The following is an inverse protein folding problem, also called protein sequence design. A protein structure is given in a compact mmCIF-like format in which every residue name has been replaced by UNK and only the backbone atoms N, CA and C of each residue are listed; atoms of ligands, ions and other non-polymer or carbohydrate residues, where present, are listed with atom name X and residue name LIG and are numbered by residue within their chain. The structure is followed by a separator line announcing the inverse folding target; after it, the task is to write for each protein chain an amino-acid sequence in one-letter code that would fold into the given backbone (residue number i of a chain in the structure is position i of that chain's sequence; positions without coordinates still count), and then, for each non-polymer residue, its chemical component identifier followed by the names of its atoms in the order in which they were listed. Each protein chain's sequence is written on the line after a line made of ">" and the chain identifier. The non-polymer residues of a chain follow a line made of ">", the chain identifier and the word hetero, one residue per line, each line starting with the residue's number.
data_IF_526105326257
#
_entry.id   IF_526105326257
#
_cell.length_a   1.000
_cell.length_b   1.000
_cell.length_c   1.000
_cell.angle_alpha   90.00
_cell.angle_beta   90.00
_cell.angle_gamma   90.00
#
_symmetry.space_group_name_H-M   'P 1'
#
loop_
_entity.id
_entity.type
_entity.pdbx_description
1 polymer ?
#
# COMPACT_ATOMS: atom_id res chain seq x y z
N UNK A 1 -5.60 -14.04 -27.46
CA UNK A 1 -5.32 -12.97 -28.42
C UNK A 1 -3.94 -13.94 -29.78
N UNK A 2 -3.58 -12.84 -30.54
CA UNK A 2 -2.86 -13.84 -31.56
C UNK A 2 -1.37 -14.36 -30.34
N UNK A 3 -0.67 -15.18 -30.81
CA UNK A 3 0.62 -15.55 -29.95
C UNK A 3 1.83 -14.46 -29.92
N UNK A 4 1.74 -13.95 -31.14
CA UNK A 4 2.91 -12.91 -31.74
C UNK A 4 2.67 -11.56 -30.89
N UNK A 5 1.52 -10.88 -30.32
CA UNK A 5 1.23 -9.75 -29.56
C UNK A 5 2.60 -9.62 -28.45
N UNK A 6 3.25 -8.76 -28.71
CA UNK A 6 4.58 -8.04 -27.79
C UNK A 6 4.24 -6.86 -27.19
N UNK A 7 3.11 -6.83 -27.12
CA UNK A 7 2.66 -5.08 -26.53
C UNK A 7 1.49 -4.94 -26.61
N UNK A 8 0.63 -4.41 -25.44
CA UNK A 8 -0.79 -3.99 -25.60
C UNK A 8 -0.61 -2.07 -25.13
N UNK A 9 -1.05 -1.96 -26.68
CA UNK A 9 -1.42 -0.35 -26.92
C UNK A 9 -2.23 0.75 -26.03
N UNK A 10 -1.41 1.81 -25.70
CA UNK A 10 -2.31 2.19 -24.83
C UNK A 10 -3.77 2.40 -24.79
N UNK A 11 -4.17 2.60 -23.59
CA UNK A 11 -6.06 2.44 -23.27
C UNK A 11 -6.86 1.40 -23.97
N UNK A 12 -5.94 0.43 -24.47
CA UNK A 12 -6.68 -0.80 -25.29
C UNK A 12 -8.07 -1.32 -25.30
N UNK A 13 -8.21 -1.06 -24.20
CA UNK A 13 -9.24 -2.06 -23.26
C UNK A 13 -10.00 -0.81 -22.07
N UNK A 14 -9.32 0.00 -22.13
CA UNK A 14 -10.04 1.34 -21.41
C UNK A 14 -11.45 1.58 -21.47
N UNK A 15 -12.37 1.26 -20.55
CA UNK A 15 -13.74 1.40 -20.03
C UNK A 15 -14.17 0.27 -21.04
N UNK A 16 -13.61 -1.09 -21.28
CA UNK A 16 -14.73 -1.94 -21.81
C UNK A 16 -15.29 -2.75 -20.68
N UNK A 17 -16.43 -2.68 -19.80
CA UNK A 17 -16.76 -2.35 -19.08
C UNK A 17 -17.53 -4.14 -18.53
N UNK A 18 -18.24 -4.52 -20.25
CA UNK A 18 -18.05 -5.84 -20.05
C UNK A 18 -17.06 -7.01 -20.56
N UNK A 19 -16.02 -6.08 -20.50
CA UNK A 19 -15.05 -7.56 -20.60
C UNK A 19 -14.93 -8.14 -19.33
N UNK A 20 -15.36 -9.24 -19.38
CA UNK A 20 -15.38 -10.19 -17.82
C UNK A 20 -14.09 -11.44 -18.01
N UNK A 21 -13.07 -11.35 -19.07
CA UNK A 21 -11.80 -12.52 -19.14
C UNK A 21 -11.55 -12.03 -20.28
N UNK A 22 -10.42 -11.78 -20.49
CA UNK A 22 -9.52 -11.32 -21.51
C UNK A 22 -8.12 -12.70 -21.45
N UNK A 23 -7.72 -13.45 -22.53
CA UNK A 23 -6.72 -14.10 -22.67
C UNK A 23 -5.25 -13.66 -22.97
N UNK A 24 -4.62 -13.35 -22.47
CA UNK A 24 -3.54 -12.43 -23.45
C UNK A 24 -2.40 -13.59 -24.10
N UNK A 25 -1.51 -13.27 -25.09
CA UNK A 25 -0.50 -13.54 -25.88
C UNK A 25 0.39 -14.22 -24.26
N UNK A 26 1.18 -15.04 -24.59
CA UNK A 26 1.91 -15.91 -24.09
C UNK A 26 3.38 -15.19 -24.25
N UNK A 27 3.51 -14.60 -25.21
CA UNK A 27 4.16 -13.57 -25.92
C UNK A 27 4.62 -12.02 -25.39
N UNK A 28 3.33 -11.89 -24.67
CA UNK A 28 3.32 -10.52 -24.17
C UNK A 28 3.94 -10.17 -23.61
N UNK A 29 4.92 -8.63 -23.73
CA UNK A 29 6.52 -8.25 -22.60
C UNK A 29 5.85 -6.85 -22.34
N UNK A 30 4.89 -5.90 -22.65
CA UNK A 30 4.63 -5.06 -22.31
C UNK A 30 2.87 -4.72 -22.12
N UNK A 31 2.49 -3.53 -21.42
CA UNK A 31 0.99 -3.03 -21.34
C UNK A 31 1.71 -2.15 -20.91
N UNK A 32 0.82 -0.93 -22.30
CA UNK A 32 1.11 0.64 -21.85
C UNK A 32 -0.01 1.47 -21.08
N UNK A 33 -0.04 2.29 -20.97
CA UNK A 33 -0.43 3.51 -20.06
C UNK A 33 -2.35 2.94 -20.17
N UNK A 34 -2.77 2.43 -19.04
CA UNK A 34 -4.50 2.58 -18.54
C UNK A 34 -4.79 1.30 -19.05
N UNK A 35 -4.00 0.21 -19.91
CA UNK A 35 -4.83 -0.59 -21.19
C UNK A 35 -5.98 -1.40 -20.59
N UNK A 36 -6.37 -1.80 -19.47
CA UNK A 36 -7.12 -2.44 -19.11
C UNK A 36 -8.09 -1.32 -17.75
N UNK A 37 -8.20 -0.09 -17.94
CA UNK A 37 -8.90 0.99 -16.77
C UNK A 37 -10.22 0.45 -16.61
N UNK A 38 -10.84 0.81 -15.53
CA UNK A 38 -12.42 0.45 -15.68
C UNK A 38 -13.22 -0.69 -16.17
N UNK A 39 -12.38 -1.34 -16.63
CA UNK A 39 -12.86 -3.10 -16.75
C UNK A 39 -13.50 -3.51 -15.59
N UNK A 40 -14.57 -2.89 -15.48
CA UNK A 40 -15.33 -3.19 -14.00
C UNK A 40 -16.16 -4.74 -13.58
N UNK A 41 -16.24 -5.28 -15.00
CA UNK A 41 -16.30 -6.66 -14.60
C UNK A 41 -15.20 -7.92 -15.36
N UNK A 42 -13.91 -7.72 -14.88
CA UNK A 42 -12.78 -8.48 -15.25
C UNK A 42 -12.61 -8.73 -13.45
N UNK A 43 -12.98 -10.07 -13.62
CA UNK A 43 -12.76 -10.61 -12.53
C UNK A 43 -11.24 -11.20 -11.87
N UNK A 44 -10.62 -11.50 -13.17
CA UNK A 44 -9.54 -12.45 -13.40
C UNK A 44 -8.89 -12.14 -14.42
N UNK A 45 -7.17 -12.32 -14.39
CA UNK A 45 -6.96 -12.23 -15.39
C UNK A 45 -5.35 -12.64 -15.61
N UNK A 46 -4.77 -13.77 -16.10
CA UNK A 46 -3.79 -14.20 -16.21
C UNK A 46 -2.29 -13.40 -16.73
N UNK A 47 -1.61 -13.15 -15.75
CA UNK A 47 -0.22 -12.16 -16.64
C UNK A 47 0.59 -13.11 -17.00
N UNK A 48 1.21 -12.99 -18.45
CA UNK A 48 2.10 -14.03 -19.06
C UNK A 48 3.00 -13.89 -18.19
N UNK A 49 4.39 -14.91 -18.42
CA UNK A 49 5.42 -14.96 -17.76
C UNK A 49 6.71 -14.44 -18.44
N UNK A 50 6.10 -14.28 -19.79
CA UNK A 50 7.05 -12.91 -20.51
C UNK A 50 6.58 -11.97 -20.08
N UNK A 51 5.91 -11.16 -19.54
CA UNK A 51 5.70 -9.69 -19.02
C UNK A 51 7.18 -9.34 -18.45
N UNK A 52 7.16 -8.07 -18.83
CA UNK A 52 8.55 -7.22 -18.11
C UNK A 52 7.93 -5.98 -17.21
N UNK A 53 7.29 -5.29 -18.34
CA UNK A 53 6.45 -3.79 -18.13
C UNK A 53 5.06 -3.71 -17.98
N UNK A 54 4.54 -3.23 -16.85
CA UNK A 54 3.28 -2.45 -16.61
C UNK A 54 3.49 -1.62 -16.43
N UNK A 55 2.00 -0.34 -17.53
CA UNK A 55 2.73 1.15 -17.19
C UNK A 55 1.77 1.52 -16.07
N UNK A 56 1.17 2.79 -16.16
CA UNK A 56 0.47 3.97 -14.70
C UNK A 56 -0.72 3.13 -15.39
N UNK A 57 -1.41 2.82 -14.08
CA UNK A 57 -3.16 2.14 -13.95
C UNK A 57 -3.59 1.31 -15.12
N UNK A 58 -2.67 0.40 -15.50
CA UNK A 58 -2.93 -0.42 -15.82
C UNK A 58 -4.49 -1.35 -16.00
N UNK A 59 -4.62 -1.50 -14.77
CA UNK A 59 -5.34 -1.79 -13.64
C UNK A 59 -6.39 -1.21 -13.04
N UNK A 60 -6.33 0.50 -13.35
CA UNK A 60 -7.24 1.32 -12.03
C UNK A 60 -8.73 1.10 -12.98
N UNK A 61 -9.49 0.73 -11.33
CA UNK A 61 -10.94 0.94 -11.44
C UNK A 61 -11.65 -0.07 -12.31
N UNK A 62 -10.68 -1.20 -11.57
CA UNK A 62 -10.90 -3.22 -12.11
C UNK A 62 -11.65 -3.34 -10.81
N UNK A 63 -13.36 -2.75 -10.63
CA UNK A 63 -13.54 -3.03 -9.02
C UNK A 63 -14.04 -4.65 -8.90
N UNK A 64 -13.85 -5.65 -9.86
CA UNK A 64 -14.37 -6.93 -9.49
C UNK A 64 -13.13 -7.63 -9.86
N UNK A 65 -12.05 -7.08 -9.87
CA UNK A 65 -10.80 -8.13 -10.08
C UNK A 65 -10.87 -8.38 -8.53
N UNK A 66 -10.29 -9.62 -8.11
CA UNK A 66 -10.48 -10.49 -6.75
C UNK A 66 -8.71 -11.09 -6.54
N UNK A 67 -7.92 -11.19 -7.28
CA UNK A 67 -7.16 -11.79 -7.55
C UNK A 67 -5.83 -11.47 -8.64
N UNK A 68 -4.63 -11.13 -8.02
CA UNK A 68 -4.04 -10.97 -9.27
C UNK A 68 -2.57 -11.49 -9.04
N UNK A 69 -1.72 -11.87 -9.59
CA UNK A 69 -0.59 -12.86 -9.82
C UNK A 69 0.23 -12.22 -10.24
N UNK A 70 1.47 -11.03 -9.67
CA UNK A 70 2.64 -10.36 -10.56
C UNK A 70 3.90 -11.07 -11.04
N UNK A 71 4.15 -11.34 -12.27
CA UNK A 71 4.87 -12.53 -13.17
C UNK A 71 6.53 -11.82 -12.57
N UNK A 72 7.53 -13.37 -12.37
CA UNK A 72 8.75 -12.90 -12.00
C UNK A 72 9.42 -11.73 -12.65
N UNK A 73 9.42 -11.39 -13.74
CA UNK A 73 10.39 -10.33 -14.32
C UNK A 73 9.71 -8.74 -14.06
N UNK A 74 8.26 -8.67 -13.38
CA UNK A 74 7.85 -7.17 -12.85
C UNK A 74 8.27 -7.47 -11.29
N UNK A 75 9.20 -6.00 -11.71
CA UNK A 75 9.87 -5.55 -10.64
C UNK A 75 9.63 -4.45 -9.69
N UNK A 76 8.35 -3.43 -10.63
CA UNK A 76 7.97 -2.01 -10.23
C UNK A 76 6.33 -2.03 -10.52
N UNK A 77 5.23 -1.86 -10.04
CA UNK A 77 4.27 -1.32 -10.48
C UNK A 77 4.28 0.43 -10.10
N UNK A 78 3.80 0.56 -10.69
CA UNK A 78 3.74 2.32 -11.41
C UNK A 78 2.61 3.00 -11.10
N UNK A 79 2.57 4.30 -11.16
CA UNK A 79 1.01 5.00 -10.65
C UNK A 79 -0.47 4.10 -10.41
N UNK A 80 -0.37 4.35 -9.53
CA UNK A 80 -2.30 4.09 -9.69
C UNK A 80 -2.54 2.58 -10.08
N UNK A 81 -1.73 1.42 -10.75
CA UNK A 81 -1.88 0.41 -11.39
C UNK A 81 -2.95 -0.17 -10.94
N UNK A 82 -3.17 -0.68 -9.67
CA UNK A 82 -4.50 -1.33 -9.00
C UNK A 82 -5.63 -0.47 -8.37
N UNK A 83 -5.27 1.12 -8.51
CA UNK A 83 -6.13 2.01 -7.87
C UNK A 83 -7.33 1.43 -7.86
N UNK A 84 -8.47 1.70 -6.77
CA UNK A 84 -9.92 1.42 -6.92
C UNK A 84 -10.33 0.30 -7.72
N UNK A 85 -9.47 -0.82 -7.28
CA UNK A 85 -9.63 -2.74 -7.21
C UNK A 85 -10.28 -2.70 -6.30
N UNK A 86 -11.63 -2.60 -5.81
CA UNK A 86 -12.54 -2.34 -4.69
C UNK A 86 -12.79 -4.01 -4.24
N UNK A 87 -12.30 -5.17 -4.77
CA UNK A 87 -12.49 -6.14 -4.38
C UNK A 87 -11.01 -7.19 -5.02
N UNK A 88 -10.00 -6.82 -5.03
CA UNK A 88 -8.92 -7.26 -4.61
C UNK A 88 -8.79 -7.57 -3.32
N UNK A 89 -8.82 -9.17 -3.26
CA UNK A 89 -8.31 -9.33 -2.35
C UNK A 89 -6.86 -10.27 -2.21
N UNK A 90 -6.35 -10.42 -2.85
CA UNK A 90 -5.02 -10.90 -2.97
C UNK A 90 -4.02 -10.65 -4.02
N UNK A 91 -2.61 -10.16 -3.67
CA UNK A 91 -2.01 -10.09 -4.41
C UNK A 91 -0.94 -10.96 -4.08
N UNK A 92 -0.38 -11.65 -5.29
CA UNK A 92 1.00 -12.67 -5.46
C UNK A 92 1.96 -11.96 -6.15
N UNK A 93 3.47 -11.90 -5.38
CA UNK A 93 4.07 -11.60 -6.31
C UNK A 93 5.44 -13.10 -6.59
N UNK A 94 5.54 -13.30 -7.51
CA UNK A 94 6.55 -14.65 -7.74
C UNK A 94 8.13 -14.23 -7.89
N UNK A 95 8.35 -12.87 -7.86
CA UNK A 95 10.16 -12.79 -7.74
C UNK A 95 10.48 -11.59 -6.78
N UNK A 96 11.33 -11.32 -6.69
CA UNK A 96 12.19 -9.96 -6.09
C UNK A 96 11.22 -8.69 -7.00
N UNK A 97 11.00 -7.91 -6.01
CA UNK A 97 9.26 -6.81 -6.14
C UNK A 97 10.24 -6.15 -5.23
N UNK A 98 10.06 -4.44 -5.61
CA UNK A 98 11.43 -3.49 -5.62
C UNK A 98 10.92 -2.19 -4.91
N UNK A 99 9.81 -1.60 -6.27
CA UNK A 99 9.26 -0.65 -5.99
C UNK A 99 7.51 -0.30 -6.12
N UNK A 100 6.75 -0.35 -5.27
CA UNK A 100 5.35 0.23 -5.73
C UNK A 100 5.41 1.76 -5.74
N UNK A 101 4.98 2.33 -6.46
CA UNK A 101 5.27 3.79 -6.92
C UNK A 101 3.43 3.95 -5.90
N UNK A 102 3.17 5.90 -6.13
CA UNK A 102 1.89 6.61 -5.89
C UNK A 102 0.63 5.86 -6.03
N UNK A 103 -0.19 5.53 -5.38
CA UNK A 103 -1.35 4.95 -5.24
C UNK A 103 -1.45 3.63 -6.03
N UNK A 104 -0.69 2.69 -5.98
CA UNK A 104 -1.13 1.45 -6.68
C UNK A 104 -1.62 0.58 -6.04
N UNK A 105 -2.08 0.66 -4.64
CA UNK A 105 -3.32 -0.19 -3.91
C UNK A 105 -4.40 0.76 -3.78
N UNK A 106 -4.21 2.41 -3.90
CA UNK A 106 -5.33 2.92 -3.40
C UNK A 106 -6.64 2.32 -3.57
N UNK A 107 -7.26 2.61 -2.48
CA UNK A 107 -8.86 2.30 -2.30
C UNK A 107 -9.21 0.54 -2.96
N UNK A 108 -8.24 -0.48 -2.48
CA UNK A 108 -8.58 -1.65 -2.51
C UNK A 108 -9.08 -1.88 -1.44
N UNK A 109 -10.79 -1.64 -1.17
CA UNK A 109 -11.19 -2.20 -0.08
C UNK A 109 -11.37 -3.61 0.81
N UNK A 110 -11.18 -4.60 -0.02
CA UNK A 110 -10.86 -5.92 0.21
C UNK A 110 -9.84 -6.44 0.29
N UNK A 111 -8.36 -5.78 0.29
CA UNK A 111 -7.49 -5.90 0.33
C UNK A 111 -7.22 -6.52 1.63
N UNK A 112 -7.21 -7.78 2.74
CA UNK A 112 -6.35 -8.52 4.18
C UNK A 112 -5.75 -8.40 4.72
N UNK A 113 -4.88 -8.73 3.95
CA UNK A 113 -3.12 -8.70 4.11
C UNK A 113 -2.00 -8.38 3.25
N UNK A 114 -1.44 -7.68 3.37
CA UNK A 114 -0.59 -7.53 2.63
C UNK A 114 1.53 -7.99 3.14
N UNK A 115 1.74 -8.63 2.42
CA UNK A 115 3.63 -9.22 2.70
C UNK A 115 4.16 -8.48 1.59
N UNK A 116 5.11 -7.57 2.65
CA UNK A 116 6.14 -7.06 1.31
C UNK A 116 6.85 -7.86 0.63
N UNK A 117 7.33 -8.29 -0.54
CA UNK A 117 8.30 -9.15 -0.71
C UNK A 117 9.34 -8.83 -0.64
N UNK A 118 10.77 -9.32 -0.73
CA UNK A 118 11.94 -9.26 0.10
C UNK A 118 12.77 -8.02 -1.26
N UNK A 119 13.62 -7.48 -0.50
CA UNK A 119 14.39 -6.24 -0.99
C UNK A 119 13.94 -4.96 -1.45
N UNK A 120 12.96 -4.70 -1.20
CA UNK A 120 11.57 -3.40 -0.82
C UNK A 120 12.52 -2.11 -1.23
N UNK A 121 13.21 -1.79 -2.18
CA UNK A 121 13.70 -0.42 -1.73
C UNK A 121 12.52 1.01 -2.13
N UNK A 122 11.73 1.10 -2.19
CA UNK A 122 10.70 1.93 -2.22
C UNK A 122 9.32 1.84 -2.66
N UNK A 123 8.66 2.48 -1.13
CA UNK A 123 6.93 2.92 -1.67
C UNK A 123 6.49 4.54 -1.51
N UNK A 124 5.59 4.41 -2.61
CA UNK A 124 4.86 5.72 -2.82
C UNK A 124 4.03 6.09 -2.02
N UNK A 125 3.43 7.27 -2.12
CA UNK A 125 2.67 8.01 -1.54
C UNK A 125 1.02 7.42 -1.44
N UNK A 126 0.58 7.69 -0.49
CA UNK A 126 -1.16 7.26 -0.48
C UNK A 126 -1.01 5.45 -0.85
N UNK A 127 -0.06 4.29 -0.98
CA UNK A 127 0.09 2.87 -1.65
C UNK A 127 -0.59 2.44 -1.43
N UNK A 128 -1.41 2.25 0.16
CA UNK A 128 -2.48 1.44 0.93
C UNK A 128 -3.55 2.80 1.30
N UNK A 129 -3.61 3.54 1.04
CA UNK A 129 -4.93 4.54 1.11
C UNK A 129 -6.21 3.80 0.76
N UNK A 130 -6.95 4.37 2.38
CA UNK A 130 -8.11 3.35 2.23
C UNK A 130 -8.81 2.02 2.08
N UNK A 131 -7.37 0.76 1.90
CA UNK A 131 -7.77 -0.19 2.07
C UNK A 131 -8.61 -0.75 3.37
N UNK A 132 -9.69 -0.72 3.22
CA UNK A 132 -10.70 -0.80 4.15
C UNK A 132 -10.34 -2.09 5.59
N UNK A 133 -10.33 -3.29 4.33
CA UNK A 133 -10.47 -4.29 5.00
C UNK A 133 -8.92 -4.83 5.69
N UNK A 134 -7.75 -3.58 4.92
CA UNK A 134 -6.45 -4.30 5.66
C UNK A 134 -6.31 -4.19 7.08
N UNK A 135 -6.12 -5.53 7.27
CA UNK A 135 -5.84 -6.19 8.92
C UNK A 135 -4.41 -6.31 9.33
N UNK A 136 -3.57 -6.83 8.58
CA UNK A 136 -2.00 -7.14 8.64
C UNK A 136 -1.18 -6.66 7.70
N UNK A 137 -0.08 -6.04 7.93
CA UNK A 137 0.96 -5.80 7.35
C UNK A 137 2.25 -5.98 7.55
N UNK A 138 3.09 -6.96 7.05
CA UNK A 138 4.37 -7.10 7.57
C UNK A 138 5.17 -6.65 6.66
N UNK A 139 5.78 -5.92 7.21
CA UNK A 139 7.72 -5.15 7.31
C UNK A 139 8.64 -6.50 7.03
N UNK A 140 9.24 -6.92 5.84
CA UNK A 140 10.20 -8.04 5.90
C UNK A 140 12.33 -7.39 5.79
N UNK A 141 11.78 -6.03 5.88
CA UNK A 141 13.26 -5.11 5.81
C UNK A 141 13.12 -3.70 5.96
N UNK A 142 14.35 -3.32 5.93
CA UNK A 142 14.51 -1.49 6.17
C UNK A 142 13.50 -1.66 4.89
N UNK A 143 12.39 -0.39 4.79
CA UNK A 143 11.81 0.29 3.98
C UNK A 143 12.22 2.17 4.43
N UNK A 144 12.85 2.77 3.09
CA UNK A 144 13.47 4.09 3.01
C UNK A 144 11.26 4.56 2.33
N UNK A 145 10.52 4.75 3.23
CA UNK A 145 9.42 5.34 3.20
C UNK A 145 9.72 7.16 3.09
N UNK A 146 9.43 7.45 2.02
CA UNK A 146 9.55 8.78 1.76
C UNK A 146 8.10 9.61 1.90
N UNK A 147 6.89 8.89 2.31
CA UNK A 147 5.53 9.55 1.97
C UNK A 147 4.61 9.30 2.68
N UNK A 148 3.98 10.48 2.26
CA UNK A 148 2.23 10.93 2.97
C UNK A 148 0.80 10.01 2.73
N UNK A 149 0.64 9.54 4.22
CA UNK A 149 -0.76 9.02 3.80
C UNK A 149 -0.69 7.63 3.63
N UNK A 150 0.75 6.85 3.83
CA UNK A 150 0.81 5.77 3.09
C UNK A 150 -0.45 4.64 3.70
N UNK A 151 -0.81 4.59 4.75
CA UNK A 151 -2.13 3.71 5.11
C UNK A 151 -3.12 3.66 5.67
N UNK A 152 -3.57 5.19 5.49
CA UNK A 152 -4.44 6.31 6.17
C UNK A 152 -5.72 5.66 5.20
N UNK A 153 -6.88 5.58 6.94
CA UNK A 153 -8.05 5.16 6.27
C UNK A 153 -8.16 3.38 6.30
N UNK A 154 -7.05 2.72 6.63
CA UNK A 154 -6.74 1.81 6.96
C UNK A 154 -7.69 1.07 7.90
N UNK A 155 -8.70 0.97 7.90
CA UNK A 155 -9.93 1.24 9.55
C UNK A 155 -9.89 -0.49 9.74
N UNK A 156 -9.71 -1.04 9.46
CA UNK A 156 -9.16 -2.57 9.58
C UNK A 156 -8.26 -2.76 10.58
N UNK A 157 -7.45 -2.00 10.51
CA UNK A 157 -5.59 -2.48 11.05
C UNK A 157 -6.03 -1.89 12.78
N UNK A 158 -5.96 -2.91 13.36
CA UNK A 158 -5.77 -3.35 14.91
C UNK A 158 -4.55 -3.03 15.42
N UNK A 159 -3.44 -3.76 14.59
CA UNK A 159 -2.00 -3.39 15.46
C UNK A 159 -1.27 -3.52 14.49
N UNK A 160 -0.13 -2.51 14.66
CA UNK A 160 1.16 -2.41 13.73
C UNK A 160 2.66 -2.34 14.28
N UNK A 161 3.71 -2.98 14.25
CA UNK A 161 4.68 -3.11 14.09
C UNK A 161 5.52 -2.16 13.64
N UNK A 162 6.33 -1.09 13.90
CA UNK A 162 6.78 -0.04 13.10
C UNK A 162 8.57 0.23 13.49
N UNK A 163 9.41 -0.58 12.51
CA UNK A 163 10.90 -0.82 12.46
C UNK A 163 11.83 0.15 11.42
N UNK A 164 11.04 1.60 11.42
CA UNK A 164 11.08 2.12 10.66
C UNK A 164 12.04 3.58 11.46
N UNK A 165 13.53 4.34 10.44
CA UNK A 165 14.16 5.32 11.48
C UNK A 165 13.19 6.61 11.20
N UNK A 166 12.24 6.77 10.10
CA UNK A 166 11.56 7.62 9.98
C UNK A 166 9.90 7.18 9.77
N UNK A 167 9.28 8.00 10.95
CA UNK A 167 7.64 7.35 11.11
C UNK A 167 6.89 8.31 9.92
N UNK A 168 6.46 8.25 8.82
CA UNK A 168 5.77 9.27 7.83
C UNK A 168 4.76 10.20 8.23
N UNK A 169 4.70 11.31 7.97
CA UNK A 169 3.61 12.32 7.97
C UNK A 169 1.89 11.59 7.19
N UNK A 170 0.64 11.42 8.37
CA UNK A 170 -0.33 10.74 8.24
C UNK A 170 -0.37 9.10 7.67
N UNK A 171 0.77 8.55 7.99
CA UNK A 171 0.83 7.34 7.93
C UNK A 171 -0.35 6.39 8.07
N UNK A 172 -0.66 6.26 9.29
CA UNK A 172 -2.14 5.90 10.11
C UNK A 172 -3.16 6.93 10.16
N UNK A 173 -2.95 7.88 9.68
CA UNK A 173 -4.07 9.13 10.06
C UNK A 173 -5.61 8.24 9.71
N UNK A 174 -7.02 8.41 10.41
CA UNK A 174 -7.67 7.92 10.17
C UNK A 174 -7.92 6.15 10.59
N UNK A 175 -6.69 5.62 10.81
CA UNK A 175 -6.61 4.65 11.28
C UNK A 175 -7.47 4.08 12.74
N UNK A 176 -8.82 4.32 12.38
CA UNK A 176 -9.55 4.12 13.70
C UNK A 176 -10.00 3.17 14.60
N UNK A 177 -9.31 2.25 14.34
CA UNK A 177 -9.62 0.73 14.87
C UNK A 177 -8.16 0.25 15.79
N UNK A 178 -7.15 0.91 15.11
CA UNK A 178 -5.68 1.09 15.33
C UNK A 178 -5.49 1.39 17.45
N UNK A 179 -5.56 -0.57 17.84
CA UNK A 179 -5.38 -0.45 19.02
C UNK A 179 -4.05 -0.46 19.67
N UNK A 180 -3.21 -1.24 18.54
CA UNK A 180 -1.94 -1.32 19.21
C UNK A 180 -0.95 -0.74 18.13
N UNK A 181 0.27 0.09 18.73
CA UNK A 181 1.14 0.72 17.78
C UNK A 181 2.58 -0.19 18.54
N UNK A 182 3.47 -0.98 18.02
CA UNK A 182 4.97 -1.22 18.89
C UNK A 182 6.06 -1.18 17.76
N UNK A 183 6.89 -0.27 18.77
CA UNK A 183 8.18 0.21 17.95
C UNK A 183 9.43 -0.59 17.95
N UNK A 184 9.78 -0.82 16.73
CA UNK A 184 11.19 -1.73 16.86
C UNK A 184 12.79 -0.45 17.58
N UNK A 185 13.89 -1.08 17.56
CA UNK A 185 14.87 0.16 17.85
C UNK A 185 15.39 1.50 17.07
N UNK A 186 14.63 1.39 15.84
CA UNK A 186 15.01 2.13 14.74
C UNK A 186 14.61 3.14 15.00
N UNK A 187 13.15 3.22 15.46
CA UNK A 187 12.07 4.62 15.24
C UNK A 187 13.40 5.91 15.91
N UNK A 188 12.96 7.33 15.32
CA UNK A 188 13.96 8.43 15.80
C UNK A 188 12.77 9.60 15.82
N UNK A 189 11.99 10.04 14.71
CA UNK A 189 11.11 10.69 14.10
C UNK A 189 9.86 9.95 13.99
N UNK A 190 9.23 11.09 14.94
CA UNK A 190 7.24 10.23 14.17
C UNK A 190 6.78 11.93 13.78
N UNK A 191 6.79 12.17 12.86
CA UNK A 191 6.20 13.35 11.99
C UNK A 191 4.65 13.50 12.26
N UNK A 192 3.95 14.81 12.16
CA UNK A 192 2.90 15.14 12.38
C UNK A 192 1.70 14.24 11.19
N UNK A 193 1.03 14.36 12.48
CA UNK A 193 -0.74 13.54 12.02
C UNK A 193 -0.16 11.70 11.87
N UNK A 194 0.82 11.66 11.86
CA UNK A 194 0.89 10.30 12.06
C UNK A 194 0.07 8.75 12.40
N UNK A 195 -0.78 9.31 13.47
CA UNK A 195 -1.33 8.98 14.29
C UNK A 195 -3.06 9.89 14.51
N UNK A 196 -3.35 10.89 13.62
CA UNK A 196 -4.16 11.23 13.43
C UNK A 196 -5.67 10.47 13.37
N UNK A 197 -6.40 10.69 14.36
CA UNK A 197 -7.67 10.01 14.29
C UNK A 197 -8.04 8.51 14.61
N UNK A 198 -6.76 8.22 15.34
CA UNK A 198 -6.67 6.79 15.87
C UNK A 198 -6.99 6.23 16.62
N UNK A 199 -8.50 6.22 16.98
CA UNK A 199 -9.63 6.55 18.31
C UNK A 199 -9.51 5.32 19.14
N UNK A 200 -9.29 4.26 18.52
CA UNK A 200 -8.89 3.04 19.56
C UNK A 200 -7.69 2.98 20.50
N UNK A 201 -6.86 3.88 19.58
CA UNK A 201 -5.42 3.83 20.54
C UNK A 201 -5.58 4.54 22.22
N UNK A 202 -5.46 3.68 22.96
CA UNK A 202 -5.47 4.24 24.29
C UNK A 202 -4.28 4.33 25.40
N UNK A 203 -3.25 3.58 24.96
CA UNK A 203 -1.96 3.70 25.29
C UNK A 203 -0.99 3.73 24.37
N UNK A 204 0.49 4.33 23.82
CA UNK A 204 1.34 4.02 23.40
C UNK A 204 2.56 4.39 24.25
N UNK A 205 3.81 3.24 23.57
CA UNK A 205 4.95 3.89 24.50
C UNK A 205 5.88 4.32 22.95
N UNK A 206 6.57 5.12 22.92
CA UNK A 206 7.08 5.70 22.20
C UNK A 206 8.39 4.84 21.98
N UNK A 207 9.04 5.51 20.54
CA UNK A 207 10.64 4.33 20.78
C UNK A 207 11.95 4.79 21.56
N UNK A 208 12.70 4.03 21.80
CA UNK A 208 14.33 3.93 22.48
C UNK A 208 14.89 5.12 22.20
N UNK A 209 14.69 5.42 20.79
CA UNK A 209 15.73 6.43 20.19
C UNK A 209 15.05 7.58 19.68
N UNK A 210 14.08 7.84 20.42
CA UNK A 210 12.70 9.04 19.83
C UNK A 210 13.98 10.50 19.91
N UNK A 211 14.17 11.01 19.23
CA UNK A 211 14.76 12.42 18.88
C UNK A 211 13.94 13.45 18.84
N UNK A 212 12.56 13.30 17.89
CA UNK A 212 11.26 14.25 17.71
C UNK A 212 10.08 13.87 17.91
N UNK A 213 8.82 14.39 18.52
CA UNK A 213 7.91 14.45 18.14
C UNK A 213 7.11 15.56 18.28
N UNK A 214 6.42 15.89 17.60
CA UNK A 214 4.85 17.09 17.96
C UNK A 214 3.87 16.14 18.33
N UNK A 215 3.45 16.35 19.38
CA UNK A 215 2.36 15.03 20.32
C UNK A 215 1.43 15.76 19.78
N UNK A 216 1.13 17.18 19.45
CA UNK A 216 -0.10 17.86 19.57
C UNK A 216 -0.83 17.46 17.91
N UNK A 217 -0.01 16.98 17.06
CA UNK A 217 -0.16 16.74 15.86
C UNK A 217 -0.40 15.51 15.61
N UNK A 218 0.50 14.80 16.38
CA UNK A 218 0.95 13.47 16.04
C UNK A 218 -0.38 12.77 16.66
N UNK A 219 -0.79 13.22 17.47
CA UNK A 219 -2.13 12.46 18.63
C UNK A 219 -3.54 13.02 18.04
N UNK A 220 -3.26 14.13 16.77
CA UNK A 220 -4.77 14.60 16.98
C UNK A 220 -6.20 13.73 16.73
N UNK A 221 -7.28 14.06 17.60
CA UNK A 221 -8.12 13.28 17.00
C UNK A 221 -8.18 11.89 17.97
N UNK A 222 -7.29 11.82 18.54
CA UNK A 222 -7.21 10.28 19.14
C UNK A 222 -7.68 10.18 20.42
N UNK A 223 -8.89 10.32 20.51
CA UNK A 223 -9.90 11.03 21.73
C UNK A 223 -9.81 10.06 22.98
N UNK A 224 -9.62 8.65 22.86
CA UNK A 224 -9.45 7.71 24.00
C UNK A 224 -7.84 7.32 24.49
N UNK A 225 -7.01 8.33 23.97
CA UNK A 225 -5.32 8.46 24.08
C UNK A 225 -5.25 8.74 25.45
N UNK A 226 -5.15 7.73 26.82
CA UNK A 226 -4.98 8.25 28.19
C UNK A 226 -3.74 8.08 28.60
N UNK A 227 -2.47 7.40 27.96
CA UNK A 227 -1.26 7.49 28.00
C UNK A 227 -0.47 7.50 27.21
N UNK A 228 0.65 8.45 27.40
CA UNK A 228 2.18 8.45 26.41
C UNK A 228 3.13 8.29 26.98
N UNK A 229 4.08 7.09 27.34
CA UNK A 229 5.26 6.24 27.94
C UNK A 229 6.53 6.89 26.22
N UNK A 230 7.07 8.09 27.58
CA UNK A 230 8.32 8.72 26.36
C UNK A 230 9.41 7.58 27.14
N UNK A 231 10.49 7.41 26.58
CA UNK A 231 11.87 6.94 26.90
C UNK A 231 12.52 7.57 27.47
N UNK A 232 13.31 7.39 28.43
CA UNK A 232 14.21 7.73 30.00
C UNK A 232 14.73 8.63 29.08
N UNK A 233 15.49 8.91 28.40
CA UNK A 233 16.26 9.93 27.92
C UNK A 233 15.92 11.59 26.91
N UNK A 234 14.32 11.26 26.94
CA UNK A 234 13.69 12.14 25.93
C UNK A 234 13.32 13.55 26.72
N UNK A 235 13.97 14.33 26.26
CA UNK A 235 14.12 15.97 26.66
C UNK A 235 12.86 16.58 25.47
N UNK A 236 11.80 16.47 26.45
CA UNK A 236 10.53 17.29 26.30
C UNK A 236 10.99 18.90 25.92
N UNK A 237 10.57 19.49 24.53
CA UNK A 237 10.84 20.45 24.42
C UNK A 237 9.66 21.26 25.05
N UNK A 238 10.35 22.52 26.18
CA UNK A 238 9.03 22.59 27.44
C UNK A 238 8.15 23.66 26.85
#
# INVERSE_FOLDING_TARGET
>A
MADSIKTLGFRCFKNCTRLSKVVLSQSLEKTNVECFSGCVSLKDIELPKSLTDMQESVFSGCVSLTKIVIPKKINKLDYGTFENCDKLEIVQFLGDFRNLEDCVFANCKSLKEFVFPGNFFMIGKRCFQNCEKLEKIIFNYNIYLYDHLLFSGCVSLKEIEIDFMYVPFRCFDGCVNLEKVTFGDKAEIIYKWCFRNCKSLKEITLPKNLCYINEKTVFEGCDNLKKIIYPENYKKDI
#
